data_IF_180828064972
#
_entry.id   IF_180828064972
#
_cell.length_a   1.000
_cell.length_b   1.000
_cell.length_c   1.000
_cell.angle_alpha   90.00
_cell.angle_beta   90.00
_cell.angle_gamma   90.00
#
_symmetry.space_group_name_H-M   'P 1'
#
loop_
_entity.id
_entity.type
_entity.pdbx_description
1 polymer ?
#
# COMPACT_ATOMS: atom_id res chain seq x y z
N UNK A 1 -20.46 68.99 4.78
CA UNK A 1 -19.58 67.35 5.53
C UNK A 1 -20.04 66.83 5.07
N UNK A 2 -19.53 65.97 3.92
CA UNK A 2 -20.25 64.21 3.62
C UNK A 2 -19.61 63.75 4.59
N UNK A 3 -20.26 63.06 5.52
CA UNK A 3 -19.80 61.50 6.38
C UNK A 3 -20.23 60.45 5.77
N UNK A 4 -18.65 59.99 5.36
CA UNK A 4 -18.36 58.30 4.64
C UNK A 4 -18.36 57.62 6.02
N UNK A 5 -19.26 56.56 6.00
CA UNK A 5 -19.73 56.02 7.06
C UNK A 5 -18.97 54.59 6.16
N UNK A 6 -17.59 54.02 6.88
CA UNK A 6 -16.90 53.17 6.08
C UNK A 6 -17.36 51.67 7.04
N UNK A 7 -17.94 50.55 6.21
CA UNK A 7 -18.84 49.58 6.48
C UNK A 7 -17.36 48.79 6.50
N UNK A 8 -17.27 48.20 7.77
CA UNK A 8 -16.16 46.74 7.75
C UNK A 8 -17.38 45.74 7.66
N UNK A 9 -16.69 44.90 6.51
CA UNK A 9 -17.23 43.85 6.31
C UNK A 9 -16.51 42.81 6.94
N UNK A 10 -16.88 42.18 8.13
CA UNK A 10 -15.58 41.36 9.07
C UNK A 10 -16.31 39.95 7.65
N UNK A 11 -15.03 39.72 7.33
CA UNK A 11 -15.12 37.99 6.76
C UNK A 11 -14.82 37.29 7.62
N UNK A 12 -15.84 36.56 7.70
CA UNK A 12 -15.82 35.23 8.75
C UNK A 12 -15.10 34.15 8.32
N UNK A 13 -14.26 34.12 8.92
CA UNK A 13 -13.34 32.67 8.78
C UNK A 13 -14.09 31.73 9.18
N UNK A 14 -14.95 30.34 8.17
CA UNK A 14 -15.21 29.18 9.35
C UNK A 14 -14.21 28.45 9.65
N UNK A 15 -14.62 28.59 11.12
CA UNK A 15 -12.99 27.39 11.09
C UNK A 15 -14.21 26.65 11.85
N UNK A 16 -13.98 25.19 11.12
CA UNK A 16 -14.78 23.97 11.88
C UNK A 16 -14.23 22.97 13.24
N UNK A 17 -14.40 22.81 14.17
CA UNK A 17 -14.13 21.79 14.70
C UNK A 17 -13.95 20.58 14.05
N UNK A 18 -13.32 19.67 13.91
CA UNK A 18 -12.71 18.28 13.36
C UNK A 18 -11.90 17.27 13.78
N UNK A 19 -12.24 15.89 14.40
CA UNK A 19 -11.21 14.71 14.90
C UNK A 19 -11.09 14.15 13.76
N UNK A 20 -9.83 13.75 13.67
CA UNK A 20 -9.14 12.90 12.90
C UNK A 20 -10.32 11.50 13.03
N UNK A 21 -10.29 10.48 12.31
CA UNK A 21 -10.60 9.36 12.37
C UNK A 21 -9.48 8.83 12.30
N UNK A 22 -9.25 7.67 12.32
CA UNK A 22 -8.35 6.37 12.77
C UNK A 22 -8.73 4.96 11.94
N UNK A 23 -10.01 5.14 11.12
CA UNK A 23 -10.43 3.84 11.13
C UNK A 23 -10.34 3.35 9.75
N UNK A 24 -9.61 3.88 9.04
CA UNK A 24 -9.20 3.15 7.63
C UNK A 24 -8.57 1.57 8.04
N UNK A 25 -9.03 0.85 7.25
CA UNK A 25 -8.32 -0.67 6.84
C UNK A 25 -8.45 -1.06 5.63
N UNK A 26 -7.20 -1.06 5.06
CA UNK A 26 -7.27 -1.06 3.41
C UNK A 26 -7.39 -2.40 2.57
N UNK A 27 -8.37 -2.47 1.47
CA UNK A 27 -8.56 -3.16 0.72
C UNK A 27 -7.70 -4.81 0.65
N UNK A 28 -7.57 -5.76 1.29
CA UNK A 28 -7.18 -7.07 1.20
C UNK A 28 -7.75 -7.57 -0.56
N UNK A 29 -6.47 -7.69 -1.47
CA UNK A 29 -6.55 -8.60 -2.42
C UNK A 29 -6.03 -10.03 -2.24
N UNK A 30 -6.35 -11.36 -2.35
CA UNK A 30 -5.88 -12.90 -1.97
C UNK A 30 -5.67 -12.83 -3.45
N UNK A 31 -4.08 -12.97 -3.52
CA UNK A 31 -2.99 -13.34 -4.67
C UNK A 31 -3.37 -14.70 -4.54
N UNK A 32 -3.35 -15.76 -5.35
CA UNK A 32 -3.32 -16.96 -5.92
C UNK A 32 -2.94 -17.54 -7.00
N UNK A 33 -1.78 -17.45 -7.97
CA UNK A 33 -1.20 -17.72 -8.91
C UNK A 33 -0.16 -18.68 -8.96
N UNK A 34 -0.35 -19.76 -10.29
CA UNK A 34 -1.39 -19.85 -11.11
C UNK A 34 -2.55 -20.81 -10.67
N UNK A 35 -3.59 -20.40 -11.15
CA UNK A 35 -4.68 -21.24 -10.92
C UNK A 35 -4.48 -22.87 -10.35
N UNK A 36 -5.52 -23.54 -9.63
CA UNK A 36 -5.45 -25.12 -9.33
C UNK A 36 -6.08 -25.81 -10.69
N UNK A 37 -5.21 -26.51 -11.09
CA UNK A 37 -4.99 -27.30 -12.38
C UNK A 37 -5.06 -27.02 -13.57
N UNK A 38 -4.05 -25.72 -13.63
CA UNK A 38 -3.03 -25.24 -14.48
C UNK A 38 -1.91 -25.88 -14.57
N UNK A 39 -1.77 -25.88 -16.43
CA UNK A 39 -0.37 -26.11 -16.98
C UNK A 39 0.55 -24.65 -17.53
N UNK A 40 1.27 -24.54 -16.71
CA UNK A 40 2.39 -23.31 -16.68
C UNK A 40 3.77 -23.75 -17.18
N UNK A 41 4.73 -23.02 -17.95
CA UNK A 41 6.18 -22.98 -17.81
C UNK A 41 6.52 -21.73 -17.26
N UNK A 42 7.90 -22.27 -16.38
CA UNK A 42 8.65 -21.31 -15.34
C UNK A 42 9.91 -21.59 -15.92
N UNK A 43 10.82 -20.25 -15.82
CA UNK A 43 12.34 -20.16 -16.27
C UNK A 43 13.17 -20.36 -14.85
N UNK A 44 14.05 -20.51 -14.78
CA UNK A 44 15.27 -20.69 -13.07
C UNK A 44 14.91 -18.83 -13.19
N UNK A 45 14.46 -19.08 -11.44
CA UNK A 45 14.42 -18.02 -10.67
C UNK A 45 12.74 -17.39 -11.01
N UNK A 46 12.09 -18.02 -11.42
CA UNK A 46 10.89 -17.44 -11.41
C UNK A 46 9.67 -18.38 -10.34
N UNK A 47 8.76 -17.78 -10.65
CA UNK A 47 7.76 -18.00 -9.52
C UNK A 47 7.17 -19.00 -9.98
N UNK A 48 6.90 -20.31 -9.49
CA UNK A 48 5.95 -21.45 -9.85
C UNK A 48 4.69 -21.43 -8.90
N UNK A 49 4.18 -20.82 -7.93
CA UNK A 49 3.18 -20.66 -7.30
C UNK A 49 3.69 -19.43 -6.16
N UNK A 50 2.44 -18.26 -6.32
CA UNK A 50 2.49 -17.20 -5.20
C UNK A 50 1.13 -17.46 -4.63
N UNK A 51 0.87 -17.51 -3.69
CA UNK A 51 -0.21 -17.33 -2.34
C UNK A 51 -0.03 -15.92 -1.76
N UNK A 52 -1.26 -15.23 -1.34
CA UNK A 52 -0.74 -14.80 -0.31
C UNK A 52 -2.09 -13.42 0.38
N UNK A 53 -1.83 -12.50 0.76
CA UNK A 53 -2.80 -11.06 1.01
C UNK A 53 -2.20 -10.17 0.87
N UNK A 54 -2.13 -9.37 -0.32
CA UNK A 54 -1.62 -7.74 -1.06
C UNK A 54 -2.63 -7.34 -0.47
N UNK A 55 -2.72 -6.08 0.69
CA UNK A 55 -3.34 -5.08 0.87
C UNK A 55 -3.22 -3.53 0.23
N UNK A 56 -3.48 -3.22 -0.91
CA UNK A 56 -3.32 -1.88 -1.18
C UNK A 56 -3.95 -0.71 -0.66
N UNK A 57 -2.63 0.22 0.28
CA UNK A 57 -3.55 1.30 1.06
C UNK A 57 -3.71 2.14 -0.09
N UNK A 58 -4.88 3.09 0.15
CA UNK A 58 -5.34 4.76 -0.18
C UNK A 58 -4.55 5.53 0.36
N UNK A 59 -4.62 6.31 -0.87
CA UNK A 59 -3.87 7.87 -0.20
C UNK A 59 -4.07 9.01 -0.91
N UNK A 60 -3.51 9.88 -1.01
CA UNK A 60 -3.69 11.08 -1.89
C UNK A 60 -1.82 11.29 -2.65
N UNK A 61 -1.72 12.17 -3.13
CA UNK A 61 -0.14 12.75 -3.87
C UNK A 61 -0.67 14.13 -3.93
N UNK A 62 0.00 15.27 -3.22
CA UNK A 62 0.23 15.86 -3.61
C UNK A 62 1.29 16.81 -4.61
N UNK A 63 0.85 17.32 -5.22
CA UNK A 63 1.88 17.44 -6.55
C UNK A 63 2.44 18.72 -6.82
N UNK A 64 2.10 19.76 -6.11
CA UNK A 64 2.47 20.97 -5.73
C UNK A 64 2.75 21.53 -4.44
N UNK A 65 3.18 22.30 -3.73
CA UNK A 65 2.86 23.17 -2.73
C UNK A 65 1.44 23.43 -2.82
N UNK A 66 1.07 23.31 -1.74
CA UNK A 66 -0.72 23.65 -1.71
C UNK A 66 -0.49 24.80 -0.18
N UNK A 67 -0.97 25.80 -0.24
CA UNK A 67 -0.89 26.93 0.61
C UNK A 67 -2.40 26.45 1.15
N UNK A 68 -2.26 26.46 2.46
CA UNK A 68 -3.82 26.04 3.36
C UNK A 68 -3.15 26.93 4.35
N UNK A 69 -4.85 28.37 4.09
CA UNK A 69 -4.59 29.67 4.73
C UNK A 69 -3.00 30.10 5.17
N UNK A 70 -2.78 30.87 5.79
CA UNK A 70 -1.47 31.67 6.26
C UNK A 70 -0.20 30.59 6.85
N UNK A 71 -1.38 30.07 8.15
CA UNK A 71 -0.77 29.26 8.99
C UNK A 71 -0.13 28.02 8.13
N UNK A 72 -0.49 27.61 6.98
CA UNK A 72 -0.02 26.24 6.98
C UNK A 72 0.34 25.84 4.97
N UNK A 73 1.60 25.34 4.84
CA UNK A 73 1.44 24.74 3.62
C UNK A 73 1.90 23.18 3.49
N UNK A 74 0.65 22.22 2.76
CA UNK A 74 1.16 21.51 2.22
C UNK A 74 2.37 20.50 1.25
N UNK A 75 3.60 19.98 1.77
CA UNK A 75 4.43 20.16 0.43
C UNK A 75 4.01 18.88 -0.47
N UNK A 76 4.68 18.60 -1.71
CA UNK A 76 4.47 17.21 -2.65
C UNK A 76 5.55 16.55 -1.90
N UNK A 77 4.16 15.03 -2.06
CA UNK A 77 4.49 14.15 -1.50
C UNK A 77 3.35 13.25 -1.70
N UNK A 78 3.25 11.94 -1.02
CA UNK A 78 2.40 10.87 -0.39
C UNK A 78 2.09 11.00 0.81
N UNK A 79 0.70 10.84 0.86
CA UNK A 79 0.27 10.84 2.72
C UNK A 79 -0.98 9.57 2.15
N UNK A 80 -0.72 8.47 3.17
CA UNK A 80 -1.37 7.71 3.54
C UNK A 80 -3.00 7.58 4.10
N UNK A 81 -3.95 7.03 3.84
CA UNK A 81 -5.36 7.22 4.14
C UNK A 81 -5.53 6.79 5.75
N UNK A 82 -5.65 7.34 6.70
CA UNK A 82 -5.63 6.84 8.03
C UNK A 82 -7.64 6.46 8.82
N UNK A 83 -8.15 7.26 7.75
CA UNK A 83 -9.48 7.39 8.05
C UNK A 83 -10.43 8.26 7.42
N UNK A 84 -11.71 7.88 7.55
CA UNK A 84 -13.06 8.35 6.43
C UNK A 84 -13.93 8.65 7.90
N UNK A 85 -15.13 9.84 7.41
CA UNK A 85 -16.33 9.65 7.82
C UNK A 85 -17.24 9.91 6.22
N UNK A 86 -19.02 9.96 6.20
CA UNK A 86 -19.55 10.60 5.44
C UNK A 86 -19.08 11.44 4.33
N UNK A 87 -18.26 12.54 4.77
CA UNK A 87 -17.64 14.04 3.87
C UNK A 87 -16.20 13.69 3.80
N UNK A 88 -15.50 13.40 4.39
CA UNK A 88 -13.97 13.44 4.94
C UNK A 88 -13.07 12.42 4.53
N UNK A 89 -12.23 12.60 4.22
CA UNK A 89 -11.32 11.69 4.07
C UNK A 89 -10.15 12.04 4.90
N UNK A 90 -8.94 11.40 6.15
CA UNK A 90 -8.47 11.44 6.64
C UNK A 90 -6.71 11.10 6.49
N UNK A 91 -5.66 11.42 6.16
CA UNK A 91 -4.35 11.40 6.18
C UNK A 91 -3.31 12.11 7.13
N UNK A 92 -2.19 10.88 6.60
CA UNK A 92 -1.18 11.51 7.30
C UNK A 92 0.03 11.40 6.46
N UNK A 93 1.29 11.70 6.71
CA UNK A 93 2.26 11.58 5.91
C UNK A 93 2.67 9.89 5.64
N UNK A 94 3.37 9.65 4.47
CA UNK A 94 3.93 8.10 4.72
C UNK A 94 5.46 8.52 5.10
N UNK A 95 5.84 7.37 5.74
CA UNK A 95 7.41 7.43 6.04
C UNK A 95 8.29 6.91 4.35
N UNK A 96 9.53 8.08 5.03
CA UNK A 96 10.63 7.32 3.54
C UNK A 96 10.67 8.38 2.58
N UNK A 97 11.47 8.68 1.71
CA UNK A 97 11.56 9.72 0.64
C UNK A 97 10.82 10.34 -0.28
N UNK A 98 9.12 9.74 -0.41
CA UNK A 98 8.13 9.68 -1.32
C UNK A 98 7.45 11.10 -0.10
N UNK A 99 7.99 10.87 0.74
CA UNK A 99 6.49 11.40 2.30
C UNK A 99 6.33 12.82 1.89
N UNK A 100 5.28 13.93 1.85
CA UNK A 100 5.02 14.97 2.32
C UNK A 100 4.85 15.31 3.35
N UNK A 101 4.62 16.64 3.70
CA UNK A 101 4.65 17.46 5.07
C UNK A 101 3.64 18.18 4.88
N UNK A 102 3.60 18.96 5.65
CA UNK A 102 2.87 20.03 6.82
C UNK A 102 3.80 21.25 6.93
N UNK A 103 4.02 22.55 6.44
CA UNK A 103 4.69 23.34 7.02
C UNK A 103 3.66 24.06 7.62
N UNK A 104 4.73 24.58 8.47
CA UNK A 104 3.44 26.13 9.87
C UNK A 104 4.36 27.43 9.69
N UNK A 105 3.49 28.48 9.91
CA UNK A 105 4.04 29.39 10.27
C UNK A 105 4.68 29.33 11.80
N UNK A 106 5.38 30.26 12.19
CA UNK A 106 5.57 30.38 13.61
C UNK A 106 4.68 30.49 14.68
N UNK A 107 3.68 31.22 14.14
CA UNK A 107 2.61 31.50 15.37
C UNK A 107 1.17 30.48 15.06
N UNK A 108 1.46 29.57 14.16
CA UNK A 108 0.08 28.38 13.67
C UNK A 108 0.49 27.05 14.79
N UNK A 109 -0.45 27.04 14.47
CA UNK A 109 -0.38 25.63 16.47
C UNK A 109 0.15 24.87 15.46
N UNK A 110 0.57 23.26 16.13
CA UNK A 110 0.55 22.08 15.48
C UNK A 110 -0.53 21.70 14.70
N UNK A 111 0.22 20.93 13.53
CA UNK A 111 -0.91 20.16 13.23
C UNK A 111 -1.00 18.64 13.48
N UNK A 112 -2.06 17.78 13.24
CA UNK A 112 -2.30 16.42 13.40
C UNK A 112 -2.71 15.60 12.37
N UNK A 113 -3.42 15.99 11.53
CA UNK A 113 -3.81 15.44 10.11
C UNK A 113 -4.47 16.34 9.25
N UNK A 114 -3.97 15.57 8.10
CA UNK A 114 -4.74 16.70 6.95
C UNK A 114 -5.91 15.76 6.05
N UNK A 115 -6.68 16.49 6.19
CA UNK A 115 -8.33 16.15 5.03
C UNK A 115 -8.47 16.41 4.35
N UNK A 116 -8.70 15.50 3.47
CA UNK A 116 -9.61 16.16 1.91
C UNK A 116 -11.14 15.70 2.05
N UNK A 117 -11.84 16.42 1.56
CA UNK A 117 -13.36 16.31 1.20
C UNK A 117 -13.62 15.35 0.35
N UNK A 118 -14.18 14.67 -0.09
CA UNK A 118 -14.86 13.31 -0.88
C UNK A 118 -15.63 14.46 -2.13
N UNK A 119 -15.35 14.21 -3.05
CA UNK A 119 -15.64 14.84 -4.56
C UNK A 119 -15.24 16.00 -4.94
N UNK A 120 -14.25 16.52 -3.98
CA UNK A 120 -13.94 17.80 -4.20
C UNK A 120 -11.99 18.12 -4.15
N UNK A 121 -11.58 18.94 -4.98
CA UNK A 121 -10.23 18.98 -4.58
C UNK A 121 -9.83 20.11 -3.14
N UNK A 122 -10.88 19.89 -2.25
CA UNK A 122 -11.00 20.59 -0.66
C UNK A 122 -9.44 19.89 -0.30
N UNK A 123 -8.30 20.22 0.21
CA UNK A 123 -8.02 20.04 1.54
C UNK A 123 -7.68 21.25 2.67
N UNK A 124 -7.69 20.31 4.17
CA UNK A 124 -7.33 21.15 4.60
C UNK A 124 -6.52 20.36 5.87
N UNK A 125 -5.89 21.60 7.04
CA UNK A 125 -4.93 20.94 7.82
C UNK A 125 -5.96 21.04 9.47
N UNK A 126 -5.89 19.66 9.86
CA UNK A 126 -6.59 19.77 10.90
C UNK A 126 -5.85 20.03 12.44
N UNK A 127 -5.66 20.95 13.15
CA UNK A 127 -4.53 21.36 14.29
C UNK A 127 -4.96 20.81 15.64
N UNK A 128 -3.58 20.62 16.22
CA UNK A 128 -3.62 19.85 17.53
C UNK A 128 -5.04 20.06 18.56
N UNK A 129 -5.62 20.94 18.37
CA UNK A 129 -6.39 21.48 19.44
C UNK A 129 -7.56 21.26 18.47
N UNK A 130 -7.88 20.64 17.58
CA UNK A 130 -8.98 20.13 16.51
C UNK A 130 -9.50 20.94 15.70
N UNK A 131 -8.71 22.31 15.48
CA UNK A 131 -9.43 23.35 14.43
C UNK A 131 -9.34 22.97 12.60
N UNK A 132 -9.98 23.21 12.20
CA UNK A 132 -9.88 22.57 10.57
C UNK A 132 -9.56 23.71 9.70
N UNK A 133 -9.15 24.36 9.02
CA UNK A 133 -8.51 25.50 8.17
C UNK A 133 -8.60 24.64 6.38
N UNK A 134 -9.33 24.80 5.75
CA UNK A 134 -9.49 24.46 4.44
C UNK A 134 -9.32 25.84 3.13
N UNK A 135 -9.10 24.76 2.20
CA UNK A 135 -8.90 25.95 1.02
C UNK A 135 -9.21 24.59 -0.35
N UNK A 136 -9.82 25.49 -1.16
CA UNK A 136 -10.44 24.90 -2.52
C UNK A 136 -9.31 25.17 -3.73
N UNK A 137 -9.03 23.46 -4.86
CA UNK A 137 -8.31 23.68 -5.67
C UNK A 137 -7.06 23.58 -5.54
N UNK A 138 -7.10 22.13 -4.05
CA UNK A 138 -5.59 22.07 -4.26
C UNK A 138 -5.09 20.96 -5.20
N UNK A 139 -3.83 21.06 -5.57
CA UNK A 139 -2.99 20.19 -5.88
C UNK A 139 -2.27 18.86 -6.07
N UNK A 140 -3.70 17.63 -5.34
CA UNK A 140 -3.59 16.57 -4.90
C UNK A 140 -4.57 15.60 -6.07
N UNK A 141 -4.14 14.03 -6.30
CA UNK A 141 -4.72 13.17 -6.47
C UNK A 141 -4.73 12.36 -5.87
N UNK A 142 -6.28 11.73 -5.72
CA UNK A 142 -6.22 10.02 -4.92
C UNK A 142 -5.44 9.23 -5.63
N UNK A 143 -5.05 8.23 -4.98
CA UNK A 143 -3.77 7.04 -5.81
C UNK A 143 -3.57 6.23 -4.74
N UNK A 144 -3.08 4.73 -5.09
CA UNK A 144 -3.08 3.64 -4.39
C UNK A 144 -1.83 3.98 -4.04
N UNK A 145 -0.90 3.76 -2.89
CA UNK A 145 0.10 3.63 -2.80
C UNK A 145 0.91 2.27 -2.62
N UNK A 146 2.18 2.12 -3.46
CA UNK A 146 2.98 1.00 -3.22
C UNK A 146 3.62 0.43 -1.92
N UNK A 147 3.02 0.70 -0.82
CA UNK A 147 3.17 0.32 0.29
C UNK A 147 2.82 -1.06 0.50
N UNK A 148 3.38 -1.72 0.91
CA UNK A 148 2.83 -3.16 1.86
C UNK A 148 2.23 -2.89 3.16
N UNK A 149 0.91 -3.10 3.22
CA UNK A 149 0.04 -2.79 4.40
C UNK A 149 0.56 -4.06 5.34
N UNK A 150 0.23 -3.73 6.65
CA UNK A 150 0.44 -4.82 7.80
C UNK A 150 0.04 -6.32 7.73
N UNK A 151 -1.35 -5.95 6.78
CA UNK A 151 -1.79 -7.48 6.54
C UNK A 151 -1.24 -8.42 4.81
N UNK A 152 -0.15 -7.38 4.68
CA UNK A 152 0.59 -8.05 3.38
C UNK A 152 1.29 -9.29 3.34
N UNK A 153 0.94 -10.63 3.63
CA UNK A 153 1.62 -11.62 3.62
C UNK A 153 1.59 -12.74 2.09
N UNK A 154 2.88 -13.26 1.91
CA UNK A 154 3.34 -14.22 0.61
C UNK A 154 3.60 -14.94 1.14
N UNK A 155 3.62 -16.32 0.39
CA UNK A 155 3.94 -17.54 0.49
C UNK A 155 4.73 -17.52 -1.59
N UNK A 156 5.50 -18.10 -1.44
CA UNK A 156 6.41 -18.08 -2.89
C UNK A 156 7.02 -19.71 -3.25
N UNK A 157 6.64 -20.49 -4.24
CA UNK A 157 7.82 -21.37 -4.46
C UNK A 157 8.27 -20.96 -6.33
N UNK A 158 9.96 -20.67 -6.20
CA UNK A 158 10.18 -20.26 -6.81
C UNK A 158 11.40 -22.27 -7.54
N UNK A 159 11.65 -21.29 -8.61
CA UNK A 159 12.07 -22.57 -9.74
C UNK A 159 13.93 -22.12 -9.29
N UNK A 160 14.84 -22.93 -8.84
CA UNK A 160 16.34 -23.10 -8.72
C UNK A 160 16.69 -23.86 -9.40
N UNK A 161 16.19 -24.88 -10.97
CA UNK A 161 16.72 -25.65 -11.78
C UNK A 161 16.70 -27.06 -11.49
N UNK A 162 17.34 -28.05 -12.10
CA UNK A 162 16.99 -28.94 -12.22
C UNK A 162 18.62 -29.92 -12.51
N UNK A 163 19.23 -30.65 -11.39
CA UNK A 163 20.63 -31.49 -11.98
C UNK A 163 20.52 -32.83 -12.27
N UNK A 164 20.27 -33.48 -13.12
CA UNK A 164 20.38 -34.74 -13.06
C UNK A 164 19.15 -35.17 -12.75
N UNK A 165 18.10 -35.81 -11.89
CA UNK A 165 17.41 -36.59 -11.53
C UNK A 165 16.73 -35.49 -9.93
N UNK A 166 17.89 -34.65 -9.71
CA UNK A 166 17.24 -34.02 -8.64
C UNK A 166 16.84 -32.47 -9.08
N UNK A 167 15.36 -32.11 -8.62
CA UNK A 167 14.76 -30.75 -8.76
C UNK A 167 15.51 -29.38 -7.76
N UNK A 168 15.29 -28.79 -7.82
CA UNK A 168 15.76 -28.05 -6.85
C UNK A 168 14.85 -26.92 -6.78
N UNK A 169 14.03 -26.26 -5.57
CA UNK A 169 12.63 -25.72 -5.71
C UNK A 169 13.14 -24.56 -4.57
N UNK A 170 13.31 -23.03 -4.46
CA UNK A 170 13.33 -22.42 -3.61
C UNK A 170 11.78 -22.25 -2.99
N UNK A 171 11.86 -21.84 -1.32
CA UNK A 171 10.64 -21.21 -1.27
C UNK A 171 10.96 -20.19 -0.15
N UNK A 172 10.05 -19.06 -0.34
CA UNK A 172 10.01 -17.50 0.33
C UNK A 172 8.79 -17.39 0.99
N UNK A 173 8.74 -16.60 2.14
CA UNK A 173 7.70 -15.92 2.74
C UNK A 173 8.22 -14.32 3.46
N UNK A 174 7.18 -13.32 2.57
CA UNK A 174 7.77 -12.11 3.26
C UNK A 174 6.38 -11.48 3.86
N UNK A 175 6.18 -10.84 4.98
CA UNK A 175 5.36 -10.41 5.59
C UNK A 175 6.27 -8.94 6.02
N UNK A 176 5.04 -7.93 6.38
CA UNK A 176 5.64 -6.84 6.25
C UNK A 176 5.79 -6.13 7.80
N UNK A 177 6.02 -7.20 8.64
CA UNK A 177 6.51 -6.83 9.97
C UNK A 177 7.40 -6.91 10.13
N UNK A 178 7.93 -5.55 10.88
CA UNK A 178 9.54 -4.83 10.94
C UNK A 178 10.57 -5.67 11.70
N UNK A 179 11.36 -6.47 10.84
CA UNK A 179 12.56 -7.16 11.18
C UNK A 179 12.36 -8.77 10.72
N UNK A 180 11.71 -9.21 10.13
CA UNK A 180 11.33 -11.08 10.31
C UNK A 180 12.54 -10.88 8.68
N UNK A 181 13.81 -11.64 8.69
CA UNK A 181 14.05 -12.06 7.25
C UNK A 181 12.98 -13.17 6.29
N UNK A 182 13.06 -12.62 5.29
CA UNK A 182 12.21 -13.44 3.95
C UNK A 182 12.54 -15.15 4.70
N UNK A 183 11.67 -16.15 5.20
CA UNK A 183 11.64 -17.52 5.48
C UNK A 183 12.32 -18.49 4.25
N UNK A 184 13.86 -18.09 4.05
CA UNK A 184 13.78 -19.03 2.58
C UNK A 184 14.71 -20.49 3.08
N UNK A 185 14.11 -21.16 2.11
CA UNK A 185 14.39 -22.68 2.49
C UNK A 185 14.83 -22.86 0.85
N UNK A 186 15.55 -23.83 0.23
CA UNK A 186 15.99 -24.43 -0.97
C UNK A 186 15.38 -25.76 -0.29
N UNK A 187 14.56 -26.86 -1.28
CA UNK A 187 14.29 -28.23 -0.74
C UNK A 187 14.64 -28.91 -2.11
N UNK A 188 15.08 -29.84 -2.47
CA UNK A 188 15.33 -31.12 -3.31
C UNK A 188 14.55 -31.60 -3.05
N UNK A 189 14.14 -32.44 -4.60
CA UNK A 189 13.34 -33.69 -4.78
C UNK A 189 13.97 -34.49 -5.74
N UNK A 190 13.89 -35.88 -6.08
CA UNK A 190 14.22 -36.91 -6.36
C UNK A 190 13.05 -37.12 -7.49
N UNK A 191 13.07 -36.70 -9.13
CA UNK A 191 12.21 -37.04 -9.42
C UNK A 191 11.79 -38.28 -10.09
N UNK A 192 12.98 -39.73 -9.59
CA UNK A 192 12.71 -40.76 -10.12
C UNK A 192 11.84 -41.08 -9.50
N UNK A 193 11.89 -40.85 -7.97
CA UNK A 193 10.70 -41.18 -6.91
C UNK A 193 9.21 -40.91 -7.31
N UNK A 194 9.26 -39.64 -7.76
CA UNK A 194 7.54 -39.10 -7.30
C UNK A 194 7.81 -37.56 -8.75
N UNK A 195 6.85 -37.70 -10.11
CA UNK A 195 7.13 -36.70 -10.68
C UNK A 195 6.05 -35.38 -10.20
N UNK A 196 5.41 -35.89 -8.92
CA UNK A 196 5.11 -34.56 -7.56
C UNK A 196 5.49 -33.84 -6.59
N UNK A 197 6.10 -33.00 -6.65
CA UNK A 197 6.89 -32.18 -5.64
C UNK A 197 5.40 -31.66 -4.95
N UNK A 198 6.15 -31.14 -3.32
CA UNK A 198 5.12 -30.69 -2.54
C UNK A 198 5.79 -30.04 -1.35
N UNK A 199 5.43 -28.65 -0.74
CA UNK A 199 5.88 -28.39 0.19
C UNK A 199 4.62 -27.44 0.82
N UNK A 200 4.44 -27.91 1.83
CA UNK A 200 3.61 -26.48 2.70
C UNK A 200 2.37 -26.89 2.21
N UNK A 201 1.81 -27.88 1.50
CA UNK A 201 0.52 -27.94 1.76
C UNK A 201 0.39 -27.92 -0.50
N UNK A 202 1.33 -26.96 -0.77
CA UNK A 202 1.44 -26.98 -2.13
C UNK A 202 1.96 -27.87 -2.53
N UNK A 203 1.60 -28.63 -4.16
CA UNK A 203 1.74 -29.97 -5.07
C UNK A 203 1.70 -29.51 -6.83
N UNK A 204 2.81 -29.57 -6.85
CA UNK A 204 3.04 -29.18 -8.69
C UNK A 204 3.40 -31.06 -9.03
N UNK A 205 2.91 -31.44 -10.39
CA UNK A 205 3.05 -32.20 -11.17
C UNK A 205 3.69 -31.55 -12.15
N UNK A 206 5.78 -31.96 -12.38
CA UNK A 206 6.37 -32.12 -13.33
C UNK A 206 6.09 -32.84 -14.22
N UNK A 207 5.84 -31.84 -15.26
CA UNK A 207 5.85 -32.71 -16.49
C UNK A 207 7.17 -32.79 -17.30
N UNK A 208 7.71 -31.62 -17.18
CA UNK A 208 9.56 -31.57 -17.71
C UNK A 208 9.93 -30.59 -17.11
N UNK A 209 11.13 -30.83 -16.63
CA UNK A 209 12.19 -30.06 -15.72
C UNK A 209 13.99 -30.19 -16.65
N UNK A 210 14.37 -28.85 -16.96
CA UNK A 210 15.80 -29.18 -17.10
C UNK A 210 16.35 -27.78 -16.08
N UNK A 211 17.64 -27.62 -16.41
CA UNK A 211 18.41 -26.95 -15.69
C UNK A 211 17.88 -25.29 -16.34
N UNK A 212 16.76 -24.85 -16.86
CA UNK A 212 16.86 -23.80 -17.58
C UNK A 212 15.46 -23.30 -17.02
N UNK A 213 14.54 -24.24 -17.45
CA UNK A 213 12.71 -24.30 -17.29
C UNK A 213 12.55 -25.92 -16.68
N UNK A 214 10.91 -25.41 -16.70
CA UNK A 214 9.97 -26.56 -16.16
C UNK A 214 8.61 -26.11 -16.33
N UNK A 215 8.18 -27.32 -17.03
CA UNK A 215 6.64 -26.78 -17.25
C UNK A 215 6.11 -28.57 -16.39
N UNK A 216 4.92 -27.43 -15.63
CA UNK A 216 4.25 -28.23 -14.44
C UNK A 216 2.75 -28.18 -14.21
N UNK A 217 1.94 -29.13 -13.69
CA UNK A 217 0.86 -28.77 -13.63
C UNK A 217 0.60 -28.07 -12.14
N UNK A 218 -0.37 -27.23 -11.53
CA UNK A 218 -0.76 -26.95 -10.00
C UNK A 218 -1.80 -28.20 -9.85
N UNK A 219 -1.79 -29.15 -8.89
CA UNK A 219 -2.41 -29.88 -8.19
C UNK A 219 -3.30 -29.35 -6.73
N UNK A 220 -2.42 -28.71 -6.08
CA UNK A 220 -2.92 -27.84 -4.92
C UNK A 220 -2.06 -26.64 -4.64
N UNK A 221 -3.05 -25.35 -3.52
CA UNK A 221 -1.83 -24.45 -3.06
C UNK A 221 -1.73 -25.04 -1.99
N UNK A 222 -0.91 -23.70 -1.02
CA UNK A 222 -0.32 -23.94 0.28
C UNK A 222 -2.09 -23.53 1.23
N UNK A 223 -2.91 -23.77 0.73
CA UNK A 223 -3.94 -23.66 1.49
C UNK A 223 -5.00 -24.28 1.18
N UNK A 224 -5.17 -25.44 0.29
CA UNK A 224 -6.47 -26.41 0.05
C UNK A 224 -5.50 -27.50 -0.23
#
# INVERSE_FOLDING_TARGET
MKKMTIVCAAALVLAGCTSPKYNYTPATQQISEPPIGSTNTAYVGDSLLRQGISAQLDGIKVTAPARVSWGYTVTPGEFKKIGEDGQNEFYMPTPGASSGGVDKAVLADMWQAVMAKKGSQTLCVITVFSVSTCENGMPFQRIKLNMSAESDFQQTLLYNGRVGKKINIGYRESSNSVARPAFNNDVEYDLSESNVIGYKGARLEVLEATNQSIRYKVLSNFNK
#
